data_IF_003881910512
#
_entry.id   IF_003881910512
#
_cell.length_a   1.000
_cell.length_b   1.000
_cell.length_c   1.000
_cell.angle_alpha   90.00
_cell.angle_beta   90.00
_cell.angle_gamma   90.00
#
_symmetry.space_group_name_H-M   'P 1'
#
loop_
_entity.id
_entity.type
_entity.pdbx_description
1 polymer ?
#
# COMPACT_ATOMS: atom_id res chain seq x y z
N UNK A 1 -16.41 -26.35 8.83
CA UNK A 1 -16.26 -25.68 7.94
C UNK A 1 -16.00 -24.06 7.68
N UNK A 2 -16.69 -23.28 8.68
CA UNK A 2 -16.96 -21.78 9.29
C UNK A 2 -15.36 -21.18 10.22
N UNK A 3 -14.85 -22.22 11.14
CA UNK A 3 -13.62 -21.87 11.30
C UNK A 3 -12.13 -21.73 10.96
N UNK A 4 -12.11 -22.63 9.58
CA UNK A 4 -11.14 -22.41 8.27
C UNK A 4 -11.56 -21.49 7.41
N UNK A 5 -12.67 -20.48 7.61
CA UNK A 5 -12.90 -19.41 6.41
C UNK A 5 -13.08 -18.22 7.39
N UNK A 6 -13.21 -18.60 8.80
CA UNK A 6 -12.62 -17.35 10.04
C UNK A 6 -11.12 -17.18 9.40
N UNK A 7 -10.50 -18.06 10.02
CA UNK A 7 -8.95 -18.17 10.63
C UNK A 7 -8.27 -17.71 9.21
N UNK A 8 -8.37 -18.38 7.97
CA UNK A 8 -7.74 -17.59 6.88
C UNK A 8 -8.23 -16.09 6.39
N UNK A 9 -9.56 -15.56 6.90
CA UNK A 9 -9.50 -14.35 6.46
C UNK A 9 -8.64 -13.47 7.40
N UNK A 10 -8.48 -13.35 8.26
CA UNK A 10 -7.42 -12.99 9.83
C UNK A 10 -6.34 -12.75 9.37
N UNK A 11 -5.90 -13.82 8.41
CA UNK A 11 -4.48 -14.38 7.89
C UNK A 11 -4.63 -13.77 7.28
N UNK A 12 -5.00 -13.33 5.85
CA UNK A 12 -5.26 -12.59 4.72
C UNK A 12 -5.13 -11.08 5.23
N UNK A 13 -6.28 -10.93 6.40
CA UNK A 13 -6.40 -9.20 6.68
C UNK A 13 -4.94 -8.50 7.58
N UNK A 14 -4.56 -9.72 8.47
CA UNK A 14 -3.03 -9.03 9.28
C UNK A 14 -2.01 -9.30 8.07
N UNK A 15 -1.69 -9.97 7.12
CA UNK A 15 -0.76 -9.71 6.13
C UNK A 15 -1.20 -8.68 4.83
N UNK A 16 -2.11 -8.40 4.84
CA UNK A 16 -2.42 -6.99 3.71
C UNK A 16 -2.29 -5.91 5.10
N UNK A 17 -2.62 -5.84 5.84
CA UNK A 17 -2.30 -4.75 6.83
C UNK A 17 -0.96 -4.27 7.47
N UNK A 18 -0.27 -5.51 7.92
CA UNK A 18 1.14 -4.79 7.41
C UNK A 18 2.02 -4.73 6.85
N UNK A 19 1.78 -4.98 5.45
CA UNK A 19 2.19 -4.58 3.87
C UNK A 19 1.88 -3.05 4.27
N UNK A 20 0.62 -3.19 4.28
CA UNK A 20 0.03 -1.45 4.43
C UNK A 20 1.25 -0.53 4.90
N UNK A 21 1.18 -1.08 6.45
CA UNK A 21 2.09 -0.24 7.94
C UNK A 21 3.67 -0.55 7.14
N UNK A 22 4.24 -1.40 6.60
CA UNK A 22 5.63 -1.21 5.83
C UNK A 22 5.88 -0.25 4.37
N UNK A 23 4.54 -0.10 3.72
CA UNK A 23 4.73 0.66 2.77
C UNK A 23 4.48 2.18 3.38
N UNK A 24 3.87 2.27 4.24
CA UNK A 24 3.82 3.74 5.08
C UNK A 24 4.92 4.41 5.96
N UNK A 25 5.20 3.23 6.77
CA UNK A 25 6.36 3.35 7.21
C UNK A 25 8.07 4.05 6.37
N UNK A 26 7.82 3.03 4.92
CA UNK A 26 8.56 3.80 4.04
C UNK A 26 8.99 4.84 3.30
N UNK A 27 7.33 5.06 3.58
CA UNK A 27 7.16 6.75 2.93
C UNK A 27 7.31 8.03 3.99
N UNK A 28 7.21 7.42 5.50
CA UNK A 28 7.61 8.26 6.82
C UNK A 28 9.37 8.62 6.59
N UNK A 29 9.77 7.47 6.36
CA UNK A 29 11.15 7.50 6.32
C UNK A 29 11.86 8.16 4.97
N UNK A 30 10.86 8.20 3.66
CA UNK A 30 11.60 9.27 2.92
C UNK A 30 11.03 10.46 2.81
N UNK A 31 9.88 10.70 3.98
CA UNK A 31 9.73 12.50 4.40
C UNK A 31 10.43 12.88 5.34
N UNK A 32 11.16 11.86 5.75
CA UNK A 32 12.11 12.48 7.21
C UNK A 32 13.36 12.97 6.13
N UNK A 33 14.13 12.51 5.46
CA UNK A 33 15.35 12.33 4.76
C UNK A 33 15.35 12.31 3.29
N UNK A 34 15.63 12.98 2.50
CA UNK A 34 15.67 13.69 1.31
C UNK A 34 16.73 12.57 0.34
N UNK A 35 17.83 12.31 1.35
CA UNK A 35 19.21 11.46 0.73
C UNK A 35 18.42 10.03 0.79
N UNK A 36 17.82 10.06 1.67
CA UNK A 36 17.24 7.91 1.70
C UNK A 36 15.94 8.24 0.81
N UNK A 37 15.18 9.13 0.23
CA UNK A 37 13.93 9.11 0.09
C UNK A 37 13.85 7.68 -1.64
N UNK A 38 14.92 8.12 -2.51
CA UNK A 38 14.84 6.78 -3.36
C UNK A 38 15.45 5.70 -3.14
N UNK A 39 16.00 5.23 -2.09
CA UNK A 39 15.87 3.95 -1.04
C UNK A 39 14.83 3.59 -0.77
N UNK A 40 13.93 4.15 -0.25
CA UNK A 40 13.30 4.00 0.67
C UNK A 40 11.45 3.77 0.17
N UNK A 41 11.49 4.75 -0.75
CA UNK A 41 10.58 4.30 -1.93
C UNK A 41 10.56 3.22 -2.94
N UNK A 42 11.92 3.09 -3.29
CA UNK A 42 12.57 1.72 -3.90
C UNK A 42 11.78 0.18 -2.87
N UNK A 43 12.41 0.32 -1.54
CA UNK A 43 11.76 -0.61 -1.08
C UNK A 43 10.28 -0.69 -1.09
N UNK A 44 9.27 0.48 -0.59
CA UNK A 44 7.93 0.80 -0.39
C UNK A 44 7.31 -0.26 -2.10
N UNK A 45 8.03 0.30 -3.29
CA UNK A 45 7.77 0.11 -4.42
C UNK A 45 7.84 -1.76 -4.42
N UNK A 46 8.84 -2.26 -3.95
CA UNK A 46 9.34 -3.96 -3.76
C UNK A 46 8.16 -4.71 -2.67
N UNK A 47 7.18 -3.78 -2.23
CA UNK A 47 5.89 -4.44 -1.53
C UNK A 47 4.94 -4.50 -2.27
N UNK A 48 4.76 -3.97 -3.31
CA UNK A 48 3.83 -3.84 -4.29
C UNK A 48 3.37 -5.15 -4.96
N UNK A 49 4.04 -5.68 -5.42
CA UNK A 49 3.69 -7.26 -6.50
C UNK A 49 3.47 -7.86 -5.19
N UNK A 50 4.29 -8.12 -3.92
CA UNK A 50 3.89 -9.10 -2.92
C UNK A 50 1.89 -8.98 -2.58
N UNK A 51 1.88 -7.60 -2.22
CA UNK A 51 0.12 -6.88 -1.91
C UNK A 51 -0.59 -6.87 -3.04
N UNK A 52 -0.17 -7.06 -4.20
CA UNK A 52 -0.72 -7.64 -4.96
C UNK A 52 -1.08 -9.05 -5.43
N UNK A 53 0.00 -9.74 -5.03
CA UNK A 53 -0.23 -10.69 -5.23
C UNK A 53 -1.18 -11.38 -4.02
N UNK A 54 -1.29 -10.99 -2.85
CA UNK A 54 -1.91 -11.26 -1.92
C UNK A 54 -3.33 -10.88 -2.01
N UNK A 55 -3.51 -9.87 -2.53
CA UNK A 55 -5.05 -9.18 -2.94
C UNK A 55 -6.06 -10.28 -3.69
N UNK A 56 -5.06 -11.20 -4.91
CA UNK A 56 -5.95 -11.69 -5.86
C UNK A 56 -6.45 -13.08 -4.75
N UNK A 57 -6.22 -13.41 -4.01
CA UNK A 57 -6.84 -14.30 -2.49
C UNK A 57 -8.21 -13.87 -2.50
N UNK A 58 -8.43 -12.42 -2.40
CA UNK A 58 -10.21 -11.88 -2.20
C UNK A 58 -10.63 -10.73 -3.34
N UNK A 59 -11.14 -11.21 -4.24
CA UNK A 59 -11.47 -10.62 -5.32
C UNK A 59 -12.24 -9.28 -4.45
N UNK A 60 -13.03 -9.22 -3.47
CA UNK A 60 -14.06 -7.75 -3.44
C UNK A 60 -12.84 -6.54 -2.53
N UNK A 61 -11.92 -7.08 -2.03
CA UNK A 61 -10.73 -6.14 -1.48
C UNK A 61 -9.84 -5.71 -2.56
N UNK A 62 -9.33 -6.95 -3.21
CA UNK A 62 -8.77 -6.70 -4.61
C UNK A 62 -8.99 -5.43 -5.69
N UNK A 63 -10.66 -5.72 -5.98
CA UNK A 63 -11.40 -4.26 -6.38
C UNK A 63 -10.91 -3.00 -5.93
N UNK A 64 -10.97 -2.85 -4.62
CA UNK A 64 -11.32 -2.00 -3.89
C UNK A 64 -9.64 -0.96 -4.07
N UNK A 65 -8.77 -2.15 -4.04
CA UNK A 65 -7.47 -1.52 -4.04
C UNK A 65 -7.60 -1.07 -4.99
N UNK A 66 -7.87 -2.06 -6.30
CA UNK A 66 -7.66 -1.06 -7.92
C UNK A 66 -8.56 -0.06 -7.95
N UNK A 67 -9.79 -0.01 -7.34
CA UNK A 67 -10.50 1.44 -7.31
C UNK A 67 -9.74 3.02 -6.89
N UNK A 68 -9.01 2.82 -5.88
CA UNK A 68 -8.59 3.14 -5.07
C UNK A 68 -6.92 4.05 -5.33
N UNK A 69 -6.28 2.83 -5.65
CA UNK A 69 -4.76 2.94 -5.63
C UNK A 69 -4.61 3.12 -7.74
N UNK A 70 -5.29 2.42 -8.60
CA UNK A 70 -5.25 2.55 -9.90
C UNK A 70 -3.81 2.20 -10.44
N UNK A 71 -2.99 3.19 -10.87
CA UNK A 71 -1.59 3.24 -11.14
C UNK A 71 -0.64 3.21 -10.20
N UNK A 72 -0.88 3.22 -9.33
CA UNK A 72 0.07 2.86 -7.71
C UNK A 72 0.29 1.31 -7.77
N UNK A 73 -0.26 0.73 -7.79
CA UNK A 73 -0.54 -0.88 -7.84
C UNK A 73 -1.07 -1.45 -9.37
N UNK A 74 -1.41 -1.73 -10.33
CA UNK A 74 -1.77 -1.84 -11.60
C UNK A 74 -0.28 -2.57 -11.89
N UNK A 75 -0.02 -3.37 -12.10
CA UNK A 75 1.21 -3.85 -12.94
C UNK A 75 2.10 -3.24 -13.82
N UNK A 76 0.82 -2.78 -14.61
CA UNK A 76 1.33 -2.25 -15.89
C UNK A 76 2.03 -0.77 -15.75
N UNK A 77 1.65 -0.03 -14.76
CA UNK A 77 2.13 1.31 -14.47
C UNK A 77 2.77 1.75 -12.98
N UNK A 78 2.60 0.21 -12.20
CA UNK A 78 3.25 0.45 -10.87
C UNK A 78 4.53 1.08 -11.06
N UNK A 79 5.42 0.19 -11.46
CA UNK A 79 6.96 0.49 -12.15
C UNK A 79 7.60 1.99 -12.07
N UNK A 80 6.48 2.48 -13.06
CA UNK A 80 6.93 3.89 -13.46
C UNK A 80 6.72 5.03 -12.76
N UNK A 81 4.97 4.78 -12.17
CA UNK A 81 4.56 5.78 -10.88
C UNK A 81 5.54 5.68 -10.12
N UNK A 82 5.82 4.22 -9.07
CA UNK A 82 6.76 4.60 -8.08
C UNK A 82 8.51 5.35 -8.38
N UNK A 83 8.73 5.27 -9.85
CA UNK A 83 9.44 5.45 -9.79
C UNK A 83 10.05 6.95 -10.12
N UNK A 84 8.81 7.66 -10.66
CA UNK A 84 8.72 9.18 -10.71
C UNK A 84 8.32 9.53 -9.78
N UNK A 85 7.25 9.09 -8.65
CA UNK A 85 7.19 9.63 -7.17
C UNK A 85 8.68 9.80 -6.36
N UNK A 86 9.66 8.89 -6.33
CA UNK A 86 10.34 9.00 -5.56
C UNK A 86 11.71 10.13 -6.52
N UNK A 87 11.08 10.39 -7.50
CA UNK A 87 12.07 11.40 -7.89
C UNK A 87 11.75 13.28 -8.00
N UNK A 88 10.50 12.92 -7.75
CA UNK A 88 10.12 14.37 -7.48
C UNK A 88 10.63 15.30 -6.85
N UNK A 89 9.96 16.78 -7.04
CA UNK A 89 10.66 17.94 -5.69
C UNK A 89 10.22 17.58 -4.17
N UNK A 90 11.00 17.93 -3.33
CA UNK A 90 10.37 18.18 -2.08
C UNK A 90 9.36 18.10 -2.05
N UNK A 91 8.56 19.61 -2.42
CA UNK A 91 6.99 19.83 -2.11
C UNK A 91 6.07 19.07 -2.69
N UNK A 92 5.95 18.55 -3.88
CA UNK A 92 5.76 17.97 -4.96
C UNK A 92 5.75 16.44 -4.10
N UNK A 93 6.81 16.04 -3.48
CA UNK A 93 6.45 14.54 -3.18
C UNK A 93 5.92 14.46 -1.88
N UNK A 94 6.12 15.61 -0.89
CA UNK A 94 5.42 15.36 0.75
C UNK A 94 3.89 15.71 0.15
N UNK A 95 3.30 16.26 -0.57
CA UNK A 95 1.89 16.45 -0.70
C UNK A 95 0.80 15.14 -1.71
N UNK A 96 2.02 14.47 -2.39
CA UNK A 96 1.32 13.40 -2.96
C UNK A 96 1.99 11.88 -1.69
N UNK A 97 2.74 12.14 -0.67
CA UNK A 97 3.16 11.57 0.01
C UNK A 97 1.67 11.24 1.51
N UNK A 98 1.39 12.21 1.35
CA UNK A 98 0.17 12.73 2.48
C UNK A 98 -1.15 12.29 1.22
N UNK A 99 -0.96 12.36 0.26
CA UNK A 99 -2.39 11.66 -0.29
C UNK A 99 -2.34 10.12 -0.30
N UNK A 100 -1.35 9.64 -0.94
CA UNK A 100 -0.88 8.14 -0.73
C UNK A 100 -1.58 7.64 0.76
N UNK A 101 -0.81 8.00 1.78
CA UNK A 101 -1.40 7.90 2.78
C UNK A 101 -2.63 8.09 2.97
N UNK A 102 -3.31 9.07 2.88
CA UNK A 102 -5.07 9.25 3.11
C UNK A 102 -5.27 7.89 1.91
N UNK A 103 -4.92 7.54 1.08
CA UNK A 103 -5.51 6.33 0.29
C UNK A 103 -5.56 5.21 1.12
N UNK A 104 -4.13 4.89 1.81
CA UNK A 104 -3.82 3.53 2.51
C UNK A 104 -4.61 3.56 3.86
N UNK A 105 -5.13 4.72 4.55
CA UNK A 105 -6.01 4.58 5.77
C UNK A 105 -7.21 4.36 5.05
N UNK A 106 -8.04 4.73 4.07
CA UNK A 106 -9.44 4.67 3.65
C UNK A 106 -9.19 3.15 3.49
N UNK A 107 -8.50 2.47 2.93
CA UNK A 107 -8.19 0.57 2.43
C UNK A 107 -7.97 0.19 3.63
N UNK A 108 -7.76 0.50 4.66
CA UNK A 108 -7.33 -0.27 6.09
C UNK A 108 -9.05 -0.95 6.46
N UNK A 109 -9.73 0.12 6.14
CA UNK A 109 -11.00 -0.23 6.36
C UNK A 109 -11.84 -1.12 5.79
N UNK A 110 -11.40 -1.17 4.67
CA UNK A 110 -12.09 -2.62 3.67
C UNK A 110 -11.38 -4.09 3.69
N UNK A 111 -10.35 -3.76 4.30
CA UNK A 111 -8.99 -4.91 4.48
C UNK A 111 -9.58 -5.80 6.27
N UNK A 112 -10.26 -4.86 6.86
CA UNK A 112 -10.73 -5.21 8.46
C UNK A 112 -11.61 -3.89 9.04
N UNK A 113 -12.86 -4.22 8.41
CA UNK A 113 -13.50 -3.41 9.04
C UNK A 113 -13.90 -3.32 10.67
N UNK A 114 -13.82 -1.94 11.41
CA UNK A 114 -14.28 -1.69 12.42
C UNK A 114 -12.99 -1.73 13.10
N UNK A 115 -11.51 -1.75 12.59
CA UNK A 115 -10.29 -2.02 13.22
C UNK A 115 -9.88 -0.23 13.57
N UNK A 116 -10.51 0.41 13.51
CA UNK A 116 -10.63 1.89 13.89
C UNK A 116 -11.66 1.96 14.39
N UNK A 117 -12.29 1.04 15.70
CA UNK A 117 -12.83 1.51 16.67
C UNK A 117 -12.14 1.79 18.00
#
# INVERSE_FOLDING_TARGET
MEHLMTHRRTEFAAFVLDLMDFIEEKIDEAMADETSRVAAIGEAAGGVPVLRDRLGENEVVQANFILVLRNIIERRWASDWWDDFARMDRLEFEDRAAELKRMLAALREVVAPGACS
#
